data_IF_606328880962
#
_entry.id   IF_606328880962
#
_cell.length_a   1.000
_cell.length_b   1.000
_cell.length_c   1.000
_cell.angle_alpha   90.00
_cell.angle_beta   90.00
_cell.angle_gamma   90.00
#
_symmetry.space_group_name_H-M   'P 1'
#
loop_
_entity.id
_entity.type
_entity.pdbx_description
1 polymer ?
#
# COMPACT_ATOMS: atom_id res chain seq x y z
N UNK A 1 -5.38 3.75 -24.90
CA UNK A 1 -4.68 4.69 -23.84
C UNK A 1 -6.62 5.60 -23.53
N UNK A 2 -6.23 5.24 -21.93
CA UNK A 2 -6.93 5.99 -21.02
C UNK A 2 -7.08 7.22 -21.58
N UNK A 3 -8.31 8.17 -21.43
CA UNK A 3 -8.46 9.71 -21.49
C UNK A 3 -7.87 10.23 -20.34
N UNK A 4 -7.14 10.53 -19.94
CA UNK A 4 -6.95 11.53 -18.56
C UNK A 4 -6.45 12.79 -19.01
N UNK A 5 -5.88 13.31 -17.82
CA UNK A 5 -5.24 14.71 -17.92
C UNK A 5 -3.58 14.09 -17.50
N UNK A 6 -3.03 15.63 -17.94
CA UNK A 6 -1.63 15.00 -17.97
C UNK A 6 -0.37 14.88 -16.12
N UNK A 7 -1.53 15.19 -15.31
CA UNK A 7 -1.16 14.95 -13.89
C UNK A 7 -2.34 14.17 -13.22
N UNK A 8 -2.86 13.22 -14.10
CA UNK A 8 -3.58 12.16 -13.40
C UNK A 8 -2.82 10.97 -13.11
N UNK A 9 -2.93 10.61 -12.01
CA UNK A 9 -2.73 9.23 -11.76
C UNK A 9 -3.25 8.22 -11.62
N UNK A 10 -3.84 6.88 -12.52
CA UNK A 10 -4.68 5.95 -12.51
C UNK A 10 -3.89 4.65 -12.11
N UNK A 11 -4.69 3.96 -11.16
CA UNK A 11 -4.19 2.74 -10.26
C UNK A 11 -4.98 1.76 -10.58
N UNK A 12 -5.08 0.08 -10.64
CA UNK A 12 -6.24 -0.64 -10.17
C UNK A 12 -5.13 -1.04 -8.93
N UNK A 13 -6.27 -1.60 -8.00
CA UNK A 13 -5.57 -1.88 -6.88
C UNK A 13 -6.21 -4.01 -6.47
N UNK A 14 -5.72 -4.85 -5.55
CA UNK A 14 -5.72 -5.88 -5.15
C UNK A 14 -5.60 -5.77 -3.48
N UNK A 15 -6.77 -5.93 -2.19
CA UNK A 15 -6.69 -5.98 -1.10
C UNK A 15 -6.38 -7.77 -0.70
N UNK A 16 -5.12 -7.18 0.33
CA UNK A 16 -4.91 -8.27 1.31
C UNK A 16 -5.42 -7.96 3.00
N UNK A 17 -5.32 -8.65 3.50
CA UNK A 17 -5.83 -8.90 5.00
C UNK A 17 -4.97 -9.72 5.76
N UNK A 18 -4.43 -9.02 6.66
CA UNK A 18 -3.27 -9.45 7.38
C UNK A 18 -3.76 -9.79 8.79
N UNK A 19 -3.86 -10.96 9.29
CA UNK A 19 -4.14 -10.85 10.66
C UNK A 19 -3.48 -11.08 12.02
N UNK A 20 -3.40 -10.54 12.59
CA UNK A 20 -2.35 -10.58 13.66
C UNK A 20 -2.80 -10.47 15.11
N UNK A 21 -2.87 -10.93 16.05
CA UNK A 21 -3.04 -10.86 17.48
C UNK A 21 -4.52 -10.36 17.70
N UNK A 22 -5.55 -11.19 16.93
CA UNK A 22 -7.05 -10.70 16.57
C UNK A 22 -7.02 -9.09 16.05
N UNK A 23 -6.36 -8.03 15.52
CA UNK A 23 -6.97 -7.50 14.58
C UNK A 23 -6.51 -7.71 13.32
N UNK A 24 -7.10 -7.58 12.22
CA UNK A 24 -7.11 -7.05 11.06
C UNK A 24 -6.37 -6.22 10.17
N UNK A 25 -5.44 -6.04 9.45
CA UNK A 25 -4.78 -4.28 8.56
C UNK A 25 -5.18 -4.97 7.62
N UNK A 26 -5.72 -4.25 6.86
CA UNK A 26 -5.92 -4.23 5.11
C UNK A 26 -4.28 -3.63 4.64
N UNK A 27 -4.23 -4.15 3.45
CA UNK A 27 -2.90 -3.81 3.04
C UNK A 27 -3.94 -4.22 1.39
N UNK A 28 -3.57 -2.17 0.85
CA UNK A 28 -4.01 -2.33 -0.52
C UNK A 28 -2.63 -1.69 -1.56
N UNK A 29 -2.63 -3.32 -2.30
CA UNK A 29 -1.48 -2.84 -3.73
C UNK A 29 -2.01 -2.38 -4.71
N UNK A 30 -1.21 -1.40 -4.91
CA UNK A 30 -2.01 -0.47 -6.40
C UNK A 30 -0.74 -1.23 -7.36
N UNK A 31 -1.24 -1.07 -8.70
CA UNK A 31 -0.49 -0.86 -9.85
C UNK A 31 -0.97 -0.01 -10.70
N UNK A 32 0.02 0.89 -10.81
CA UNK A 32 -0.12 2.35 -11.44
C UNK A 32 -0.07 1.88 -13.19
N UNK A 33 -1.24 2.31 -13.52
CA UNK A 33 -1.59 2.15 -14.69
C UNK A 33 -1.24 3.58 -15.83
N UNK A 34 -1.18 4.95 -15.27
CA UNK A 34 -0.65 6.01 -15.41
C UNK A 34 -0.44 6.40 -14.79
N UNK A 35 0.22 7.78 -14.76
CA UNK A 35 0.92 8.37 -14.19
C UNK A 35 2.56 8.62 -14.50
N UNK A 36 3.56 9.32 -13.68
CA UNK A 36 4.64 9.37 -13.34
C UNK A 36 5.66 7.65 -13.31
N UNK A 37 5.16 6.49 -12.41
CA UNK A 37 5.67 5.80 -12.33
C UNK A 37 4.62 4.63 -13.05
N UNK A 38 3.74 4.76 -14.39
CA UNK A 38 3.26 3.83 -14.72
C UNK A 38 4.57 2.08 -14.89
N UNK A 39 3.21 0.98 -14.43
CA UNK A 39 4.30 -0.32 -14.37
C UNK A 39 4.28 -0.30 -13.25
N UNK A 40 4.58 0.07 -11.88
CA UNK A 40 4.80 -0.17 -10.57
C UNK A 40 4.23 -0.79 -9.55
N UNK A 41 4.49 -1.13 -8.72
CA UNK A 41 3.58 -1.88 -7.45
C UNK A 41 3.90 -1.20 -6.28
N UNK A 42 3.06 -0.33 -5.74
CA UNK A 42 3.08 0.07 -4.35
C UNK A 42 1.98 -0.49 -3.53
N UNK A 43 2.24 -1.06 -2.24
CA UNK A 43 1.51 -1.80 -0.97
C UNK A 43 1.25 -1.10 -0.14
N UNK A 44 0.08 -0.40 0.30
CA UNK A 44 -0.46 0.62 1.57
C UNK A 44 -1.06 -0.23 2.71
N UNK A 45 -0.56 -0.14 3.93
CA UNK A 45 -1.22 -0.83 4.81
C UNK A 45 -2.24 0.45 5.25
N UNK A 46 -3.47 0.13 5.16
CA UNK A 46 -4.75 0.41 5.30
C UNK A 46 -5.39 0.38 6.81
N UNK A 47 -6.17 1.30 7.28
CA UNK A 47 -6.83 1.19 8.52
C UNK A 47 -8.01 2.41 8.57
N UNK A 48 -9.53 2.07 8.46
CA UNK A 48 -10.20 3.30 8.44
C UNK A 48 -10.03 4.58 7.15
N UNK A 49 -9.77 4.31 6.21
CA UNK A 49 -9.41 4.63 5.13
C UNK A 49 -7.86 5.58 5.02
N UNK A 50 -7.60 5.55 6.06
CA UNK A 50 -6.10 6.23 6.54
C UNK A 50 -4.80 5.28 6.15
N UNK A 51 -3.93 5.63 5.13
CA UNK A 51 -2.97 5.46 4.81
C UNK A 51 -1.43 5.58 6.26
N UNK A 52 -0.86 4.48 5.97
CA UNK A 52 -0.23 4.66 7.51
C UNK A 52 1.02 4.97 6.79
N UNK A 53 2.20 5.53 7.37
CA UNK A 53 3.32 6.07 7.52
C UNK A 53 4.17 5.50 6.08
N UNK A 54 4.75 6.38 5.04
CA UNK A 54 5.37 6.15 4.26
C UNK A 54 6.59 5.00 4.49
N UNK A 55 6.97 5.23 5.39
CA UNK A 55 8.32 4.15 5.88
C UNK A 55 7.71 2.64 5.93
N UNK A 56 6.46 2.14 5.69
CA UNK A 56 5.84 0.79 6.02
C UNK A 56 5.34 0.39 4.56
N UNK A 57 5.46 1.46 3.52
CA UNK A 57 4.71 1.08 2.36
C UNK A 57 5.69 0.41 1.64
N UNK A 58 5.52 -0.52 0.69
CA UNK A 58 5.56 -1.31 0.09
C UNK A 58 6.08 -0.93 -1.36
N UNK A 59 7.12 -1.36 -2.29
CA UNK A 59 7.35 -0.65 -3.68
C UNK A 59 7.80 -2.56 -4.10
N UNK A 60 7.60 -2.51 -5.14
CA UNK A 60 7.93 -3.62 -6.06
C UNK A 60 7.58 -3.22 -7.73
N UNK A 61 8.36 -4.70 -8.60
CA UNK A 61 7.87 -4.48 -9.96
C UNK A 61 6.62 -5.49 -10.77
N UNK A 62 5.98 -6.44 -9.24
CA UNK A 62 4.88 -7.16 -9.50
C UNK A 62 4.16 -6.90 -7.85
N UNK A 63 3.26 -6.95 -8.01
CA UNK A 63 2.19 -7.34 -6.83
C UNK A 63 2.35 -8.01 -5.33
N UNK A 64 3.31 -9.27 -5.66
CA UNK A 64 3.27 -9.74 -4.34
C UNK A 64 5.46 -9.37 -4.07
N UNK A 65 5.88 -8.55 -4.83
CA UNK A 65 7.15 -8.30 -4.49
C UNK A 65 6.79 -6.93 -3.39
N UNK A 66 6.00 -6.12 -4.05
CA UNK A 66 5.39 -4.76 -2.89
C UNK A 66 5.01 -5.08 -2.08
N UNK A 67 3.93 -6.48 -2.09
CA UNK A 67 3.33 -6.87 -0.60
C UNK A 67 4.41 -7.34 0.19
N UNK A 68 5.05 -8.44 -0.62
CA UNK A 68 6.23 -9.12 0.44
C UNK A 68 7.12 -7.80 1.25
N UNK A 69 7.52 -6.72 0.34
CA UNK A 69 8.34 -5.39 0.95
C UNK A 69 7.45 -4.77 2.14
N UNK A 70 6.55 -4.47 2.17
CA UNK A 70 5.32 -3.83 2.68
C UNK A 70 5.45 -4.64 4.17
N UNK A 71 5.11 -6.43 3.74
CA UNK A 71 5.18 -7.39 5.00
C UNK A 71 6.13 -7.15 5.72
N UNK A 72 7.84 -7.47 5.18
CA UNK A 72 9.12 -7.56 5.67
C UNK A 72 8.97 -5.77 6.61
N UNK A 73 8.63 -4.92 6.55
CA UNK A 73 8.25 -3.69 6.95
C UNK A 73 7.71 -3.67 8.16
N UNK A 74 6.72 -4.34 7.77
CA UNK A 74 5.76 -4.18 9.01
C UNK A 74 5.84 -5.43 10.09
N UNK A 75 6.77 -6.28 9.75
CA UNK A 75 6.88 -7.80 10.64
C UNK A 75 7.66 -7.45 12.41
N UNK A 76 8.56 -6.46 12.11
CA UNK A 76 8.81 -5.92 13.62
C UNK A 76 8.32 -4.98 14.81
N UNK A 77 6.78 -4.56 13.81
CA UNK A 77 5.96 -3.47 14.63
C UNK A 77 4.75 -4.17 15.06
N UNK A 78 3.99 -3.78 15.95
CA UNK A 78 2.76 -3.69 16.22
C UNK A 78 1.82 -3.03 15.73
N UNK A 79 0.64 -3.27 15.08
CA UNK A 79 -0.41 -3.01 13.87
C UNK A 79 -0.76 -1.40 14.00
N UNK A 80 -0.59 -1.12 15.53
CA UNK A 80 -1.28 -0.01 16.26
C UNK A 80 -0.01 1.44 15.95
N UNK A 81 1.48 0.73 15.86
CA UNK A 81 2.43 1.87 15.93
C UNK A 81 2.72 2.11 13.84
N UNK A 82 1.92 1.70 13.19
CA UNK A 82 1.89 1.51 11.82
C UNK A 82 1.30 2.91 11.52
N UNK A 83 0.53 3.40 11.95
CA UNK A 83 -0.53 4.57 11.31
C UNK A 83 0.17 6.01 12.43
N UNK A 84 -0.63 6.95 11.41
CA UNK A 84 0.08 8.56 12.17
C UNK A 84 -0.66 8.38 13.37
N UNK A 85 -0.24 8.70 14.55
CA UNK A 85 -1.20 9.36 16.07
C UNK A 85 -1.92 10.29 15.64
N UNK A 86 -2.84 10.59 15.42
CA UNK A 86 -4.18 11.50 16.04
C UNK A 86 -3.49 12.58 16.72
N UNK A 87 -3.25 13.90 16.18
CA UNK A 87 -2.80 14.96 17.58
C UNK A 87 -3.78 14.96 18.91
#
# INVERSE_FOLDING_TARGET
MFPLQNDDTLTSFTTFTLYRGGRGLKIEVHHILSGADAGAYRAYPVEDEIFSDEQFWGHGNSELSALRNALLKLQPVQISAVFPRSP
#
